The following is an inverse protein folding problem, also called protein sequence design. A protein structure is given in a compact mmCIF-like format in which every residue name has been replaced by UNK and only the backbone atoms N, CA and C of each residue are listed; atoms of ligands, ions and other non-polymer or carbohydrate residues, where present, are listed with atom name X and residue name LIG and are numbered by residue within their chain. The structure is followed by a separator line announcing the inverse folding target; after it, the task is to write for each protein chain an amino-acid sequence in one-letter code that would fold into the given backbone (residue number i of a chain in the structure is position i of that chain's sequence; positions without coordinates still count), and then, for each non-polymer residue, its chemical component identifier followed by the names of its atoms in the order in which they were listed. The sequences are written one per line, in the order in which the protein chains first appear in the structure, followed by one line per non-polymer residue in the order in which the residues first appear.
data_IF_461583509835
#
_entry.id   IF_461583509835
#
_cell.length_a   1.000
_cell.length_b   1.000
_cell.length_c   1.000
_cell.angle_alpha   90.00
_cell.angle_beta   90.00
_cell.angle_gamma   90.00
#
_symmetry.space_group_name_H-M   'P 1'
#
loop_
_entity.id
_entity.type
_entity.pdbx_description
1 polymer ?
#
# COMPACT_ATOMS: atom_id res chain seq x y z
N UNK A 1 -16.83 9.88 15.77
CA UNK A 1 -16.33 8.64 15.24
C UNK A 1 -15.63 8.70 14.26
N UNK A 2 -15.60 10.34 13.67
CA UNK A 2 -15.15 9.89 12.03
C UNK A 2 -13.58 9.91 11.53
N UNK A 3 -13.12 10.29 12.32
CA UNK A 3 -11.62 10.19 12.40
C UNK A 3 -10.51 8.97 12.24
N UNK A 4 -11.09 8.01 13.23
CA UNK A 4 -10.22 6.73 13.17
C UNK A 4 -10.85 6.35 11.99
N UNK A 5 -11.81 5.94 11.25
CA UNK A 5 -12.52 5.24 9.91
C UNK A 5 -11.33 6.09 9.04
N UNK A 6 -10.87 7.58 8.83
CA UNK A 6 -10.14 8.14 7.64
C UNK A 6 -9.01 7.60 7.98
N UNK A 7 -8.24 7.27 8.97
CA UNK A 7 -7.20 6.73 9.28
C UNK A 7 -6.85 5.55 8.91
N UNK A 8 -7.31 4.98 8.83
CA UNK A 8 -7.78 3.39 8.63
C UNK A 8 -8.15 3.19 7.12
N UNK A 9 -8.41 3.48 6.94
CA UNK A 9 -8.50 4.04 5.02
C UNK A 9 -7.24 4.35 4.53
N UNK A 10 -6.58 5.49 4.60
CA UNK A 10 -5.46 5.85 4.59
C UNK A 10 -4.37 5.18 4.94
N UNK A 11 -4.28 4.39 5.78
CA UNK A 11 -3.33 3.05 6.34
C UNK A 11 -3.66 1.88 4.87
N UNK A 12 -5.12 1.64 4.83
CA UNK A 12 -5.25 0.85 4.00
C UNK A 12 -4.72 0.72 2.70
N UNK A 13 -4.96 1.85 2.08
CA UNK A 13 -4.46 2.52 0.50
C UNK A 13 -2.88 2.15 0.67
N UNK A 14 -2.33 3.44 1.91
CA UNK A 14 -0.94 2.61 1.49
C UNK A 14 -0.23 1.18 1.54
N UNK A 15 -0.92 0.43 2.38
CA UNK A 15 -0.83 -1.05 3.06
C UNK A 15 -0.86 -1.54 1.35
N UNK A 16 -1.99 -1.44 0.77
CA UNK A 16 -2.37 -2.19 -0.49
C UNK A 16 -1.05 -2.20 -1.57
N UNK A 17 -0.75 -0.79 -1.65
CA UNK A 17 -0.11 -0.54 -2.40
C UNK A 17 1.46 -1.03 -2.31
N UNK A 18 1.98 -1.09 -1.22
CA UNK A 18 3.40 -1.64 -0.60
C UNK A 18 3.18 -2.67 -1.23
N UNK A 19 1.99 -3.74 -0.53
CA UNK A 19 1.84 -4.98 -1.09
C UNK A 19 1.84 -5.84 -2.54
N UNK A 20 1.20 -4.31 -3.02
CA UNK A 20 1.01 -4.80 -4.42
C UNK A 20 2.06 -4.97 -5.39
N UNK A 21 3.49 -4.07 -4.90
CA UNK A 21 5.00 -4.10 -5.42
C UNK A 21 5.73 -5.09 -4.46
N UNK A 22 5.68 -5.62 -3.18
CA UNK A 22 5.96 -6.66 -2.49
C UNK A 22 5.62 -7.62 -3.20
N UNK A 23 4.81 -8.32 -3.33
CA UNK A 23 4.13 -9.03 -4.49
C UNK A 23 4.95 -9.52 -5.60
N UNK A 24 5.26 -8.52 -6.13
CA UNK A 24 6.04 -8.65 -7.77
C UNK A 24 7.51 -8.26 -7.25
N UNK A 25 7.90 -8.48 -6.31
CA UNK A 25 9.16 -7.87 -6.26
C UNK A 25 9.74 -7.03 -6.46
N UNK A 26 9.24 -5.94 -6.97
CA UNK A 26 9.19 -4.64 -7.31
C UNK A 26 9.68 -3.46 -6.54
N UNK A 27 9.75 -3.68 -4.96
CA UNK A 27 10.06 -2.74 -3.93
C UNK A 27 11.15 -2.40 -4.16
N UNK A 28 12.33 -2.54 -5.39
CA UNK A 28 13.27 -1.70 -5.27
C UNK A 28 13.07 -0.83 -7.08
N UNK A 29 12.18 -1.46 -7.49
CA UNK A 29 11.79 -0.27 -8.82
C UNK A 29 11.91 0.72 -8.54
N UNK A 30 12.22 1.96 -9.24
CA UNK A 30 12.45 3.62 -9.44
C UNK A 30 10.62 3.49 -9.36
N UNK A 31 9.88 3.18 -9.81
CA UNK A 31 8.13 3.43 -9.76
C UNK A 31 7.91 3.63 -8.06
N UNK A 32 8.24 2.41 -7.22
CA UNK A 32 8.15 2.23 -6.39
C UNK A 32 8.82 3.28 -5.20
N UNK A 33 9.92 3.80 -5.88
CA UNK A 33 10.56 4.23 -4.79
C UNK A 33 10.30 6.07 -4.76
N UNK A 34 9.31 6.19 -5.87
CA UNK A 34 8.84 7.70 -6.79
C UNK A 34 7.58 7.84 -6.04
N UNK A 35 6.33 6.62 -6.20
CA UNK A 35 5.13 6.59 -5.86
C UNK A 35 5.00 6.57 -4.90
N UNK A 36 5.56 5.66 -3.97
CA UNK A 36 5.05 4.95 -2.49
C UNK A 36 5.81 6.24 -1.58
N UNK A 37 6.34 7.34 -1.26
CA UNK A 37 6.98 8.31 -0.43
C UNK A 37 6.30 9.46 -1.16
N UNK A 38 5.41 8.90 -1.89
CA UNK A 38 4.60 10.22 -2.52
C UNK A 38 3.30 10.53 -1.77
N UNK A 39 2.43 8.89 -1.92
CA UNK A 39 1.76 8.79 -1.50
C UNK A 39 1.49 9.18 0.52
N UNK A 40 3.17 8.48 0.69
CA UNK A 40 2.93 8.37 2.50
C UNK A 40 2.43 10.02 2.56
N UNK A 41 3.47 10.96 1.98
CA UNK A 41 3.22 12.22 1.98
C UNK A 41 1.84 12.89 2.20
N UNK A 42 1.18 12.11 0.65
CA UNK A 42 -0.32 13.07 0.27
C UNK A 42 -1.65 12.09 1.80
N UNK A 43 -0.92 11.17 2.55
CA UNK A 43 -1.67 10.58 3.52
C UNK A 43 -1.45 11.18 4.83
N UNK A 44 -0.76 11.63 4.52
CA UNK A 44 0.42 12.01 6.29
C UNK A 44 0.29 10.85 7.17
N UNK A 45 1.27 9.88 6.47
CA UNK A 45 1.66 8.19 7.08
C UNK A 45 3.11 8.35 7.14
N UNK A 46 3.43 7.59 8.30
CA UNK A 46 4.74 7.11 8.48
C UNK A 46 4.74 5.38 8.08
N UNK A 47 6.22 5.07 7.39
CA UNK A 47 5.91 3.63 7.12
C UNK A 47 5.93 3.10 7.76
N UNK A 48 6.47 2.89 9.32
CA UNK A 48 6.60 2.25 10.03
C UNK A 48 5.14 1.78 10.35
N UNK A 49 4.05 3.15 10.49
CA UNK A 49 2.42 2.84 10.53
C UNK A 49 2.19 1.59 9.61
N UNK A 50 2.43 2.16 8.41
CA UNK A 50 1.71 1.27 7.11
C UNK A 50 2.55 -0.32 7.44
N UNK A 51 3.71 -0.58 7.73
CA UNK A 51 4.10 -1.68 8.15
C UNK A 51 3.24 -2.75 9.03
N UNK A 52 3.28 -2.01 10.16
CA UNK A 52 2.47 -2.15 11.32
C UNK A 52 0.86 -3.15 11.16
N UNK A 53 0.61 -2.08 9.90
CA UNK A 53 -0.66 -1.88 9.60
C UNK A 53 -0.99 -3.88 8.76
N UNK A 54 0.24 -3.59 7.89
CA UNK A 54 0.36 -4.99 6.64
C UNK A 54 0.35 -6.15 7.66
N UNK A 55 1.09 -6.15 9.12
CA UNK A 55 1.46 -7.14 9.74
C UNK A 55 0.00 -7.48 10.41
N UNK A 56 -0.74 -6.95 10.79
CA UNK A 56 -1.84 -7.16 12.12
C UNK A 56 -2.89 -7.30 10.29
N UNK A 57 -3.04 -6.44 9.22
CA UNK A 57 -4.21 -7.12 8.54
C UNK A 57 -3.71 -7.84 7.39
N UNK A 58 -2.45 -8.26 7.33
CA UNK A 58 -1.96 -9.48 6.38
C UNK A 58 -2.85 -10.05 5.01
N UNK A 59 -3.65 -10.70 5.44
CA UNK A 59 -4.47 -11.33 4.93
C UNK A 59 -5.51 -10.37 4.12
N UNK A 60 -5.77 -9.61 4.60
CA UNK A 60 -6.73 -8.53 3.87
C UNK A 60 -5.82 -7.56 2.74
N UNK A 61 -4.71 -7.19 3.17
CA UNK A 61 -3.91 -6.60 2.61
C UNK A 61 -3.49 -7.20 1.44
N UNK A 62 -3.28 -8.30 1.56
CA UNK A 62 -2.87 -9.31 0.03
C UNK A 62 -3.68 -9.79 -0.48
N UNK A 63 -4.81 -10.16 -0.23
CA UNK A 63 -6.20 -10.16 -0.71
C UNK A 63 -6.42 -8.75 -1.66
N UNK A 64 -6.31 -8.11 -1.59
CA UNK A 64 -6.48 -6.56 -2.18
C UNK A 64 -5.68 -6.38 -3.05
N UNK A 65 -4.08 -6.26 -2.78
CA UNK A 65 -3.21 -6.22 -3.90
C UNK A 65 -3.19 -7.15 -4.78
N UNK A 66 -3.63 -8.25 -4.52
CA UNK A 66 -3.69 -9.60 -5.63
C UNK A 66 -4.38 -9.38 -6.45
N UNK A 67 -6.07 -8.62 -6.44
CA UNK A 67 -7.09 -7.95 -7.06
C UNK A 67 -7.18 -6.68 -7.48
N UNK A 68 -6.20 -5.66 -6.41
CA UNK A 68 -6.09 -4.36 -7.60
C UNK A 68 -4.87 -4.17 -8.36
N UNK A 69 -4.38 -5.84 -9.10
CA UNK A 69 -3.04 -5.60 -9.67
C UNK A 69 -3.92 -5.12 -11.49
N UNK A 70 -3.73 -4.05 -12.01
CA UNK A 70 -4.57 -4.35 -13.28
C UNK A 70 -3.64 -5.22 -14.14
N UNK A 71 -4.00 -6.09 -14.93
CA UNK A 71 -3.52 -7.04 -15.65
C UNK A 71 -2.06 -6.04 -16.39
N UNK A 72 -0.75 -6.45 -16.48
CA UNK A 72 0.00 -5.83 -16.97
C UNK A 72 -0.31 -5.84 -18.84
N UNK A 73 -0.60 -4.84 -19.08
CA UNK A 73 -0.96 -4.94 -20.47
C UNK A 73 -0.16 -5.11 -21.37
N UNK A 74 -0.35 -6.16 -22.20
CA UNK A 74 0.39 -6.45 -23.32
C UNK A 74 1.04 -5.36 -23.75
N UNK A 75 2.25 -5.44 -24.19
CA UNK A 75 2.83 -4.39 -25.50
C UNK A 75 3.89 -5.37 -26.12
#
# INVERSE_FOLDING_TARGET
MGKAKALKDKLYGAAVLKMSFRLRGDEESPAFRFVYPGVLRDLELEDEAVERYIEENREAVEKAARGSTPPIGTR
#
